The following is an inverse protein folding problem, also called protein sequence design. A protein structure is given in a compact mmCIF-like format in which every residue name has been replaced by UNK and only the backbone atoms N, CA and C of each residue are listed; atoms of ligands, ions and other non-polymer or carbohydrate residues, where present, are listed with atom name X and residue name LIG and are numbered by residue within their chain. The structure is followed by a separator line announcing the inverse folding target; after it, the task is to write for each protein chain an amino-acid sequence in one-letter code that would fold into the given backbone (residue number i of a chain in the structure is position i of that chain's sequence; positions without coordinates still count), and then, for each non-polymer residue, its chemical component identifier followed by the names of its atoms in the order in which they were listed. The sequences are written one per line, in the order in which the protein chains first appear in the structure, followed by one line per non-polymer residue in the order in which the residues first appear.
data_IF_752416030423
#
_entry.id   IF_752416030423
#
_cell.length_a   1.000
_cell.length_b   1.000
_cell.length_c   1.000
_cell.angle_alpha   90.00
_cell.angle_beta   90.00
_cell.angle_gamma   90.00
#
_symmetry.space_group_name_H-M   'P 1'
#
loop_
_entity.id
_entity.type
_entity.pdbx_description
1 polymer ?
#
# COMPACT_ATOMS: atom_id res chain seq x y z
N UNK A 1 12.64 1.52 -53.85
CA UNK A 1 13.02 0.77 -53.10
C UNK A 1 13.14 2.05 -52.03
N UNK A 2 12.30 2.21 -51.11
CA UNK A 2 12.27 2.79 -49.79
C UNK A 2 12.61 2.11 -48.81
N UNK A 3 13.44 2.16 -47.77
CA UNK A 3 13.82 1.66 -46.51
C UNK A 3 12.85 2.27 -45.64
N UNK A 4 11.86 1.97 -45.20
CA UNK A 4 10.99 2.21 -43.92
C UNK A 4 12.35 2.10 -42.34
N UNK A 5 12.21 3.21 -42.17
CA UNK A 5 13.61 3.44 -40.83
C UNK A 5 12.03 3.26 -39.91
N UNK A 6 12.21 1.76 -39.08
CA UNK A 6 11.88 1.45 -37.71
C UNK A 6 11.83 2.43 -36.81
N UNK A 7 11.19 3.49 -36.29
CA UNK A 7 11.17 4.03 -35.30
C UNK A 7 11.92 3.19 -34.36
N UNK A 8 12.86 4.06 -33.38
CA UNK A 8 13.31 3.45 -32.25
C UNK A 8 12.63 4.04 -30.86
N UNK A 9 11.40 2.91 -30.39
CA UNK A 9 10.98 3.21 -29.34
C UNK A 9 11.66 3.67 -28.40
N UNK A 10 11.95 5.15 -27.75
CA UNK A 10 12.81 5.57 -27.00
C UNK A 10 11.84 5.35 -25.95
N UNK A 11 12.34 4.58 -24.85
CA UNK A 11 11.82 4.16 -23.52
C UNK A 11 12.01 6.31 -23.13
N UNK A 12 11.20 6.27 -23.33
CA UNK A 12 11.15 7.95 -21.93
C UNK A 12 11.54 7.53 -21.06
N UNK A 13 13.22 8.37 -20.58
CA UNK A 13 14.11 8.40 -19.90
C UNK A 13 13.12 9.19 -18.64
N UNK A 14 11.93 8.54 -17.41
CA UNK A 14 11.37 9.19 -16.38
C UNK A 14 12.42 9.91 -15.67
N UNK A 15 12.57 11.16 -15.29
CA UNK A 15 13.62 11.78 -14.52
C UNK A 15 13.39 10.91 -12.97
N UNK A 16 14.94 10.73 -12.85
CA UNK A 16 14.60 10.02 -11.44
C UNK A 16 14.62 10.81 -10.09
N UNK A 17 13.34 10.93 -9.72
CA UNK A 17 13.25 12.11 -8.72
C UNK A 17 13.48 11.56 -7.27
N UNK A 18 14.04 11.73 -6.20
CA UNK A 18 14.56 10.83 -5.12
C UNK A 18 13.71 11.69 -4.25
N UNK A 19 13.20 10.63 -2.98
CA UNK A 19 12.55 11.31 -1.77
C UNK A 19 13.75 11.36 -0.83
N UNK A 20 14.13 12.14 -0.75
CA UNK A 20 15.44 13.19 0.73
C UNK A 20 14.87 13.32 1.53
N UNK A 21 14.66 12.84 2.88
CA UNK A 21 13.75 13.62 4.46
C UNK A 21 14.87 14.48 4.66
N UNK A 22 16.67 14.67 4.20
CA UNK A 22 17.25 16.03 4.78
C UNK A 22 16.27 17.24 3.97
N UNK A 23 15.94 16.92 2.78
CA UNK A 23 15.22 18.44 2.00
C UNK A 23 13.84 19.47 2.77
N UNK A 24 13.56 18.52 3.23
CA UNK A 24 12.47 18.83 4.49
C UNK A 24 12.76 19.18 5.76
N UNK A 25 13.85 18.81 6.60
CA UNK A 25 14.19 19.15 7.43
C UNK A 25 14.69 20.84 7.72
N UNK A 26 13.95 21.25 8.98
CA UNK A 26 14.63 23.10 9.25
C UNK A 26 15.62 22.79 9.61
N UNK A 27 16.04 21.68 10.49
CA UNK A 27 17.48 21.78 11.06
C UNK A 27 18.28 20.95 10.68
N UNK A 28 19.47 20.62 9.91
CA UNK A 28 20.08 19.89 9.02
C UNK A 28 20.89 19.35 10.18
N UNK A 29 20.67 19.03 10.80
CA UNK A 29 21.87 18.07 12.13
C UNK A 29 21.26 16.59 12.26
N UNK A 30 22.35 15.81 12.34
CA UNK A 30 22.29 14.34 12.94
C UNK A 30 21.26 13.78 13.90
N UNK A 31 21.30 14.82 14.98
CA UNK A 31 20.18 14.82 15.98
C UNK A 31 19.06 14.96 16.04
N UNK A 32 18.24 16.09 15.13
CA UNK A 32 17.37 16.48 15.06
C UNK A 32 16.94 15.45 13.86
N UNK A 33 17.44 14.77 13.32
CA UNK A 33 17.13 14.06 12.27
C UNK A 33 16.80 12.16 13.03
N UNK A 34 17.91 12.01 14.03
CA UNK A 34 17.40 11.31 15.07
C UNK A 34 16.11 10.95 15.80
N UNK A 35 15.90 12.37 16.12
CA UNK A 35 14.70 12.85 17.18
C UNK A 35 13.36 12.46 16.21
N UNK A 36 13.48 12.77 15.24
CA UNK A 36 12.37 12.52 13.90
C UNK A 36 11.43 11.40 13.89
N UNK A 37 10.34 11.31 14.25
CA UNK A 37 9.17 10.20 14.48
C UNK A 37 7.91 10.25 13.27
N UNK A 38 8.29 11.55 12.65
CA UNK A 38 7.51 11.72 11.62
C UNK A 38 7.95 12.26 10.25
N UNK A 39 7.60 11.95 9.27
CA UNK A 39 8.10 12.47 8.04
C UNK A 39 6.85 12.56 6.71
N UNK A 40 6.57 13.59 6.00
CA UNK A 40 5.65 14.06 4.78
C UNK A 40 6.25 14.59 3.96
N UNK A 41 6.60 13.45 3.05
CA UNK A 41 6.75 13.43 1.41
C UNK A 41 5.79 12.92 0.46
N UNK A 42 4.55 13.22 0.66
CA UNK A 42 3.83 13.10 -0.33
C UNK A 42 3.81 14.24 -1.82
N UNK A 43 3.01 13.65 -2.69
CA UNK A 43 3.20 14.78 -3.58
C UNK A 43 4.37 15.58 -4.04
N UNK A 44 5.57 14.70 -4.78
CA UNK A 44 6.47 15.20 -4.83
C UNK A 44 7.51 14.71 -6.35
N UNK A 45 6.35 13.68 -6.63
CA UNK A 45 6.78 12.78 -8.13
C UNK A 45 7.87 11.94 -7.99
N UNK A 46 8.11 11.77 -6.46
CA UNK A 46 9.10 10.62 -5.55
C UNK A 46 9.27 9.39 -6.54
N UNK A 47 10.48 8.70 -7.01
CA UNK A 47 10.32 7.31 -7.78
C UNK A 47 11.50 6.75 -6.83
N UNK A 48 12.04 7.21 -6.15
CA UNK A 48 12.96 6.23 -5.19
C UNK A 48 13.61 7.15 -3.97
N UNK A 49 13.68 6.52 -2.65
CA UNK A 49 14.11 6.81 -1.44
C UNK A 49 15.17 6.76 -1.56
N UNK A 50 15.77 7.97 -0.12
CA UNK A 50 17.21 7.72 -0.45
C UNK A 50 17.64 8.24 1.50
N UNK A 51 18.59 7.97 1.92
CA UNK A 51 19.46 8.44 2.94
C UNK A 51 18.65 8.69 4.23
N UNK A 52 17.49 7.42 4.51
CA UNK A 52 16.70 7.39 5.69
C UNK A 52 17.70 6.76 6.55
N UNK A 53 18.68 6.67 6.69
CA UNK A 53 19.37 5.69 7.61
C UNK A 53 19.45 6.63 8.67
N UNK A 54 19.57 7.54 9.14
CA UNK A 54 19.79 8.60 9.71
C UNK A 54 18.64 9.04 10.85
N UNK A 55 17.06 8.58 10.28
CA UNK A 55 16.06 8.33 10.85
C UNK A 55 15.39 7.56 11.83
N UNK A 56 16.02 7.57 12.68
CA UNK A 56 16.23 5.71 13.65
C UNK A 56 15.14 5.81 14.53
N UNK A 57 14.37 6.69 14.58
CA UNK A 57 13.20 6.30 15.60
C UNK A 57 12.07 6.85 14.62
N UNK A 58 12.21 7.08 13.28
CA UNK A 58 10.56 7.18 12.39
C UNK A 58 9.40 6.10 12.56
N UNK A 59 8.75 6.61 12.92
CA UNK A 59 7.59 5.86 13.18
C UNK A 59 5.83 6.28 12.14
N UNK A 60 6.29 7.09 11.85
CA UNK A 60 5.22 7.22 10.75
C UNK A 60 5.72 8.02 9.23
N UNK A 61 5.58 7.59 8.55
CA UNK A 61 5.77 8.22 6.64
C UNK A 61 5.11 7.76 5.53
N UNK A 62 4.37 9.37 5.04
CA UNK A 62 3.93 9.38 4.32
C UNK A 62 4.15 10.03 2.96
N UNK A 63 4.03 8.75 2.22
CA UNK A 63 4.41 8.79 0.32
C UNK A 63 3.66 8.86 -0.59
N UNK A 64 2.11 9.33 0.02
CA UNK A 64 1.02 9.29 -1.20
C UNK A 64 0.91 9.90 -2.09
N UNK A 65 0.61 9.87 -3.35
CA UNK A 65 0.42 10.28 -4.47
C UNK A 65 2.25 10.33 -5.06
N UNK A 66 2.85 9.64 -5.04
CA UNK A 66 4.46 9.69 -5.40
C UNK A 66 4.18 9.07 -6.96
N UNK A 67 5.29 8.56 -7.20
CA UNK A 67 5.88 7.34 -8.61
C UNK A 67 6.68 6.12 -8.30
N UNK A 68 6.77 5.64 -7.01
CA UNK A 68 7.64 5.02 -6.50
C UNK A 68 6.71 3.58 -7.08
N UNK A 69 7.71 2.84 -7.69
CA UNK A 69 7.65 0.99 -7.88
C UNK A 69 7.94 0.10 -7.06
N UNK A 70 8.88 0.69 -5.99
CA UNK A 70 9.03 -0.52 -5.72
C UNK A 70 9.13 0.52 -3.73
N UNK A 71 9.08 -0.87 -2.81
CA UNK A 71 9.85 -0.32 -1.72
C UNK A 71 10.84 -0.83 -0.69
N UNK A 72 11.65 0.12 -1.56
CA UNK A 72 13.23 0.10 -0.82
C UNK A 72 13.85 1.34 -0.25
N UNK A 73 15.19 1.17 0.22
CA UNK A 73 15.27 2.68 1.25
C UNK A 73 15.21 3.24 2.40
N UNK A 74 14.35 2.09 2.95
CA UNK A 74 14.15 2.49 4.52
C UNK A 74 14.36 0.81 5.86
N UNK A 75 15.69 0.36 5.21
CA UNK A 75 16.09 -1.01 5.60
C UNK A 75 16.31 -0.87 6.80
N UNK A 76 16.53 0.29 7.30
CA UNK A 76 17.40 0.81 8.95
C UNK A 76 16.17 1.24 9.62
N UNK A 77 14.88 1.18 8.90
CA UNK A 77 13.92 1.96 9.62
C UNK A 77 12.81 1.03 10.34
N UNK A 78 13.35 0.00 11.30
CA UNK A 78 12.46 -0.66 11.95
C UNK A 78 11.35 -0.64 12.55
N UNK A 79 11.41 0.89 13.21
CA UNK A 79 10.37 1.54 13.80
C UNK A 79 9.09 1.87 13.33
N UNK A 80 9.11 1.97 12.10
CA UNK A 80 8.04 2.27 10.96
C UNK A 80 6.70 1.65 11.85
N UNK A 81 5.57 2.51 12.21
CA UNK A 81 4.43 1.84 12.41
C UNK A 81 3.43 1.88 11.15
N UNK A 82 3.21 3.51 10.96
CA UNK A 82 2.18 4.13 9.63
C UNK A 82 3.11 4.25 8.41
N UNK A 83 3.28 3.34 7.42
CA UNK A 83 3.18 3.73 6.13
C UNK A 83 2.09 4.19 5.46
N UNK A 84 1.87 5.17 4.57
CA UNK A 84 1.27 5.20 3.64
C UNK A 84 1.73 5.54 2.14
N UNK A 85 1.55 4.93 1.16
CA UNK A 85 2.27 4.38 0.11
C UNK A 85 0.92 4.48 -0.89
N UNK A 86 -0.59 5.23 -0.85
CA UNK A 86 -1.17 5.36 -1.62
C UNK A 86 -0.70 6.12 -2.79
N UNK A 87 -2.03 5.27 -4.00
CA UNK A 87 -1.40 6.38 -5.08
C UNK A 87 0.35 6.43 -5.49
N UNK A 88 0.23 5.11 -5.56
CA UNK A 88 1.77 5.15 -6.12
C UNK A 88 2.22 4.08 -7.47
N UNK A 89 3.08 3.70 -7.57
CA UNK A 89 3.19 2.86 -9.14
C UNK A 89 3.85 1.37 -8.63
N UNK A 90 3.42 0.37 -7.11
CA UNK A 90 3.77 -0.51 -7.08
C UNK A 90 3.32 -1.77 -7.03
N UNK A 91 4.29 -2.92 -7.76
CA UNK A 91 3.24 -3.78 -8.22
C UNK A 91 3.81 -5.19 -7.50
N UNK A 92 4.53 -4.98 -6.33
CA UNK A 92 5.25 -6.55 -5.83
C UNK A 92 5.44 -5.54 -4.06
N UNK A 93 5.19 -6.20 -3.45
CA UNK A 93 5.70 -6.62 -1.64
C UNK A 93 6.76 -7.32 -1.93
N UNK A 94 7.27 -8.47 -2.28
CA UNK A 94 8.89 -9.14 -2.79
C UNK A 94 9.98 -8.45 -2.70
N UNK A 95 10.76 -8.54 -1.68
CA UNK A 95 11.95 -8.13 -1.43
C UNK A 95 12.31 -6.46 -1.01
N UNK A 96 10.95 -5.97 -0.41
CA UNK A 96 10.87 -4.80 -0.19
C UNK A 96 11.38 -4.67 1.53
N UNK A 97 11.71 -3.08 1.37
CA UNK A 97 11.89 -3.22 2.90
C UNK A 97 11.11 -2.73 4.13
N UNK A 98 9.75 -3.63 3.87
CA UNK A 98 8.79 -4.14 4.81
C UNK A 98 9.20 -4.60 5.83
N UNK A 99 10.05 -5.74 5.10
CA UNK A 99 10.54 -6.70 6.34
C UNK A 99 11.02 -6.62 7.27
N UNK A 100 11.54 -5.73 7.50
CA UNK A 100 12.17 -4.80 8.77
C UNK A 100 11.05 -4.52 9.54
N UNK A 101 10.29 -4.06 8.95
CA UNK A 101 9.30 -3.15 10.23
C UNK A 101 8.34 -3.90 10.72
N UNK A 102 8.52 -4.71 11.63
CA UNK A 102 8.21 -5.72 12.59
C UNK A 102 7.18 -5.06 13.47
N UNK A 103 6.73 -3.75 13.81
CA UNK A 103 5.39 -3.26 14.60
C UNK A 103 4.83 -2.34 13.50
N UNK A 104 4.87 -2.75 12.71
CA UNK A 104 3.87 -2.62 11.36
C UNK A 104 2.55 -1.98 11.79
N UNK A 105 1.67 -1.25 11.82
CA UNK A 105 -0.07 -1.09 12.70
C UNK A 105 -1.10 -1.05 11.34
N UNK A 106 -0.31 0.17 10.58
CA UNK A 106 -1.09 0.44 9.43
C UNK A 106 -0.39 0.79 8.17
N UNK A 107 -0.58 0.26 7.25
CA UNK A 107 -0.16 0.35 6.01
C UNK A 107 -1.34 0.43 4.82
N UNK A 108 -1.13 1.41 4.25
CA UNK A 108 -2.41 1.92 2.67
C UNK A 108 -1.18 1.57 1.83
N UNK A 109 -1.93 0.97 0.72
CA UNK A 109 -1.26 0.59 -0.20
C UNK A 109 -2.58 1.01 -1.39
N UNK A 110 -3.30 1.54 -1.59
CA UNK A 110 -4.24 2.00 -2.02
C UNK A 110 -4.07 2.73 -3.07
N UNK A 111 -4.73 2.36 -4.72
CA UNK A 111 -4.40 2.62 -5.85
C UNK A 111 -3.13 2.59 -6.26
N UNK A 112 -2.38 1.31 -6.26
CA UNK A 112 -1.02 1.09 -6.60
C UNK A 112 -1.38 -0.26 -7.91
N UNK A 113 -0.33 -0.76 -8.19
CA UNK A 113 -0.63 -1.92 -9.52
C UNK A 113 -0.04 -3.44 -8.86
N UNK A 114 -0.55 -3.63 -7.48
CA UNK A 114 -0.51 -4.96 -7.14
C UNK A 114 -1.29 -6.07 -7.61
N UNK A 115 -0.48 -7.35 -7.76
CA UNK A 115 -1.59 -8.21 -9.03
C UNK A 115 -1.13 -9.56 -7.76
N UNK A 116 -1.72 -10.80 -8.09
CA UNK A 116 -1.77 -12.17 -6.92
C UNK A 116 -2.09 -12.02 -5.65
N UNK A 117 -3.37 -11.63 -5.51
CA UNK A 117 -4.02 -11.64 -4.23
C UNK A 117 -3.37 -12.49 -3.22
N UNK A 118 -2.88 -13.59 -3.24
CA UNK A 118 -2.56 -15.01 -2.58
C UNK A 118 -0.87 -14.55 -2.34
N UNK A 119 -0.36 -13.99 -3.42
CA UNK A 119 1.51 -13.55 -3.14
C UNK A 119 1.10 -12.90 -1.78
N UNK A 120 0.30 -11.33 -1.96
CA UNK A 120 -0.16 -10.06 -1.26
C UNK A 120 -0.10 -10.29 0.27
N UNK A 121 -1.96 -11.28 0.29
CA UNK A 121 -1.49 -11.91 1.34
C UNK A 121 -1.08 -12.96 2.24
N UNK A 122 -0.51 -13.23 1.90
CA UNK A 122 0.92 -14.39 2.70
C UNK A 122 2.43 -13.41 2.65
N UNK A 123 2.66 -12.70 1.98
CA UNK A 123 3.73 -11.58 1.97
C UNK A 123 3.13 -10.91 3.79
N UNK A 124 1.83 -9.93 3.53
CA UNK A 124 1.41 -9.35 4.73
C UNK A 124 1.14 -10.56 5.78
N UNK A 125 1.23 -11.56 5.65
CA UNK A 125 0.70 -12.24 7.55
C UNK A 125 1.97 -12.69 7.82
N UNK A 126 2.90 -12.46 7.28
CA UNK A 126 4.07 -11.95 8.58
C UNK A 126 3.88 -10.86 9.53
N UNK A 127 3.13 -9.37 9.34
CA UNK A 127 2.86 -8.46 10.18
C UNK A 127 2.47 -8.47 11.17
N UNK A 128 2.37 -9.01 12.65
CA UNK A 128 0.97 -9.56 13.51
C UNK A 128 0.77 -8.39 14.35
N UNK A 129 1.02 -7.04 14.31
CA UNK A 129 0.07 -6.26 14.65
C UNK A 129 -0.30 -4.94 13.50
N UNK A 130 -0.29 -6.03 12.49
CA UNK A 130 -1.16 -4.80 11.22
C UNK A 130 -2.62 -4.95 12.12
N UNK A 131 -3.16 -3.51 12.06
CA UNK A 131 -4.66 -3.09 12.19
C UNK A 131 -5.19 -2.58 11.24
N UNK A 132 -4.63 -1.66 10.45
CA UNK A 132 -5.07 -1.37 9.23
C UNK A 132 -4.50 -1.40 7.87
N UNK A 133 -5.31 -1.78 7.06
CA UNK A 133 -5.13 -2.25 5.89
C UNK A 133 -5.90 -1.65 4.70
N UNK A 134 -5.18 -1.38 3.81
CA UNK A 134 -5.90 0.02 2.11
C UNK A 134 -5.19 -0.98 1.12
N UNK A 135 -5.77 -1.72 0.97
CA UNK A 135 -5.48 -2.70 -0.89
C UNK A 135 -6.52 -2.28 -1.63
N UNK A 136 -7.26 -1.08 -1.76
CA UNK A 136 -8.99 -0.65 -2.71
C UNK A 136 -7.68 0.06 -3.85
N UNK A 137 -8.54 0.20 -5.09
CA UNK A 137 -7.82 0.10 -6.25
C UNK A 137 -6.60 -0.57 -6.38
N UNK A 138 -6.10 -1.72 -5.93
CA UNK A 138 -5.48 -2.43 -7.03
C UNK A 138 -5.95 -3.39 -7.47
N UNK A 139 -5.03 -3.99 -8.51
CA UNK A 139 -6.23 -5.58 -9.33
C UNK A 139 -6.30 -6.14 -8.29
N UNK A 140 -5.23 -6.79 -7.63
CA UNK A 140 -6.03 -7.68 -6.62
C UNK A 140 -7.34 -7.34 -5.92
N UNK A 141 -7.78 -6.23 -6.16
CA UNK A 141 -9.45 -5.76 -5.25
C UNK A 141 -10.07 -6.67 -6.17
N UNK A 142 -9.83 -6.47 -7.35
CA UNK A 142 -10.70 -7.23 -8.45
C UNK A 142 -10.83 -8.73 -8.47
N UNK A 143 -10.17 -9.33 -7.82
CA UNK A 143 -9.85 -11.02 -7.62
C UNK A 143 -11.38 -11.52 -6.77
N UNK A 144 -11.53 -12.82 -7.31
CA UNK A 144 -12.65 -13.41 -6.54
C UNK A 144 -12.07 -13.75 -4.82
N UNK A 145 -13.22 -13.30 -3.71
CA UNK A 145 -13.49 -13.41 -2.65
C UNK A 145 -12.48 -12.81 -1.97
N UNK A 146 -12.35 -11.40 -2.50
CA UNK A 146 -10.83 -10.24 -1.90
C UNK A 146 -11.18 -10.61 -0.97
N UNK A 147 -12.27 -9.62 -0.39
CA UNK A 147 -12.25 -9.71 1.37
C UNK A 147 -12.69 -10.61 2.21
N UNK A 148 -13.14 -11.87 1.89
CA UNK A 148 -13.01 -12.41 2.77
C UNK A 148 -11.79 -13.03 2.89
N UNK A 149 -10.92 -13.41 1.70
CA UNK A 149 -9.62 -14.16 2.06
C UNK A 149 -8.80 -13.68 2.43
N UNK A 150 -8.37 -12.31 2.50
CA UNK A 150 -8.08 -10.77 3.34
C UNK A 150 -8.26 -11.27 4.67
N UNK A 151 -9.58 -11.00 4.82
CA UNK A 151 -9.81 -11.10 6.35
C UNK A 151 -9.60 -12.23 7.05
N UNK A 152 -9.67 -13.45 6.78
CA UNK A 152 -9.62 -14.96 7.11
C UNK A 152 -7.83 -14.96 7.22
N UNK A 153 -7.33 -14.52 6.23
CA UNK A 153 -5.36 -14.80 6.49
C UNK A 153 -4.83 -14.00 7.31
N UNK A 154 -5.73 -12.44 7.32
CA UNK A 154 -4.53 -11.55 8.44
C UNK A 154 -5.56 -11.50 9.62
N UNK A 155 -5.14 -12.13 10.87
CA UNK A 155 -6.31 -11.92 11.85
C UNK A 155 -6.32 -11.14 12.38
N UNK A 156 -5.37 -10.22 12.81
CA UNK A 156 -5.29 -9.07 13.25
C UNK A 156 -5.43 -7.64 12.65
N UNK A 157 -6.55 -7.77 11.28
CA UNK A 157 -6.72 -6.40 11.13
C UNK A 157 -8.36 -6.04 11.93
N UNK A 158 -8.38 -5.12 11.97
CA UNK A 158 -9.47 -4.19 12.81
C UNK A 158 -9.82 -3.44 11.27
N UNK A 159 -9.03 -2.96 10.47
CA UNK A 159 -10.18 -1.88 9.77
C UNK A 159 -9.28 -2.51 8.15
N UNK A 160 -10.04 -2.82 6.96
CA UNK A 160 -9.74 -3.23 5.79
C UNK A 160 -10.44 -2.37 4.47
N UNK A 161 -9.62 -1.89 3.67
CA UNK A 161 -10.16 -0.71 3.02
C UNK A 161 -11.22 0.24 3.56
N UNK A 162 -11.24 0.65 4.78
CA UNK A 162 -11.42 1.71 5.25
C UNK A 162 -12.84 1.16 5.96
N UNK A 163 -13.46 -0.43 5.79
CA UNK A 163 -14.64 -0.88 6.92
C UNK A 163 -13.96 -1.82 8.23
N UNK A 164 -14.64 -1.36 9.14
CA UNK A 164 -14.30 -2.43 10.51
C UNK A 164 -14.41 -3.70 9.93
N UNK A 165 -13.72 -4.21 10.12
CA UNK A 165 -13.34 -6.03 9.87
C UNK A 165 -13.97 -6.65 11.66
N UNK A 166 -15.59 -7.05 11.62
CA UNK A 166 -16.48 -7.53 12.47
C UNK A 166 -16.01 -9.00 12.77
N UNK A 167 -16.20 -9.00 13.93
CA UNK A 167 -16.34 -10.69 14.24
C UNK A 167 -17.22 -11.51 13.75
N UNK A 168 -18.53 -11.21 13.27
CA UNK A 168 -18.93 -11.91 12.48
C UNK A 168 -19.00 -12.05 10.81
N UNK A 169 -18.13 -11.04 10.62
CA UNK A 169 -17.31 -11.15 9.22
C UNK A 169 -16.88 -11.95 9.24
N UNK A 170 -15.51 -12.30 10.47
CA UNK A 170 -14.65 -13.30 10.36
C UNK A 170 -14.89 -14.32 10.60
N UNK A 171 -16.32 -14.99 10.88
CA UNK A 171 -16.83 -16.35 10.78
C UNK A 171 -17.33 -16.24 9.46
N UNK A 172 -17.90 -15.53 8.67
CA UNK A 172 -18.74 -15.88 7.50
C UNK A 172 -17.37 -15.94 6.63
N UNK A 173 -16.32 -15.56 6.49
CA UNK A 173 -15.20 -15.26 5.84
C UNK A 173 -14.37 -16.70 5.55
N UNK A 174 -14.11 -17.17 7.16
CA UNK A 174 -13.65 -18.87 7.16
C UNK A 174 -14.09 -19.92 6.35
N UNK A 175 -15.55 -19.53 6.37
CA UNK A 175 -16.80 -20.43 6.10
C UNK A 175 -16.26 -20.46 4.48
N UNK A 176 -16.56 -18.83 3.62
CA UNK A 176 -16.14 -18.79 2.31
C UNK A 176 -15.07 -19.33 1.79
N UNK A 177 -13.81 -19.07 2.79
CA UNK A 177 -12.91 -19.56 1.97
C UNK A 177 -12.52 -20.88 2.04
N UNK A 178 -13.09 -21.59 3.27
CA UNK A 178 -13.17 -23.00 2.84
C UNK A 178 -13.57 -23.95 1.87
N UNK A 179 -14.81 -23.26 1.39
CA UNK A 179 -15.84 -23.59 0.44
C UNK A 179 -14.84 -23.09 -1.04
N UNK A 180 -14.54 -21.97 -0.81
CA UNK A 180 -13.49 -21.73 -2.38
C UNK A 180 -12.72 -22.69 -2.68
N UNK A 181 -11.83 -22.51 -1.44
CA UNK A 181 -10.38 -23.92 -1.59
C UNK A 181 -11.10 -24.97 -2.02
N UNK A 182 -12.29 -25.66 -1.42
CA UNK A 182 -12.91 -26.86 -1.82
C UNK A 182 -13.14 -27.17 -3.70
N UNK A 183 -11.62 -28.24 -4.10
CA UNK A 183 -11.95 -28.85 -5.07
C UNK A 183 -13.50 -29.19 -5.60
N UNK A 184 -14.27 -30.07 -5.18
CA UNK A 184 -15.00 -30.28 -5.20
C UNK A 184 -16.67 -29.12 -5.53
N UNK A 185 -16.21 -27.84 -4.67
CA UNK A 185 -17.37 -26.48 -5.55
C UNK A 185 -16.76 -25.58 -6.14
N UNK A 186 -15.78 -26.06 -7.10
CA UNK A 186 -15.15 -25.27 -8.27
C UNK A 186 -16.13 -25.72 -9.35
N UNK A 187 -17.44 -26.98 -9.40
CA UNK A 187 -18.18 -27.05 -10.43
C UNK A 187 -18.80 -25.43 -10.87
N UNK A 188 -19.43 -25.25 -9.51
CA UNK A 188 -20.92 -24.04 -9.88
C UNK A 188 -20.36 -22.37 -9.44
N UNK A 189 -19.22 -21.93 -9.60
CA UNK A 189 -19.42 -20.53 -9.36
C UNK A 189 -19.94 -19.53 -10.31
N UNK A 190 -20.82 -19.23 -10.28
CA UNK A 190 -21.47 -17.91 -11.49
C UNK A 190 -20.68 -17.21 -10.76
N UNK A 191 -19.55 -16.30 -11.43
CA UNK A 191 -19.02 -14.67 -11.23
C UNK A 191 -20.12 -13.98 -11.09
N UNK A 192 -19.96 -13.29 -9.34
CA UNK A 192 -21.02 -12.45 -9.50
C UNK A 192 -21.46 -10.95 -9.80
N UNK A 193 -22.43 -10.75 -10.56
CA UNK A 193 -22.70 -9.48 -11.26
C UNK A 193 -21.95 -8.27 -10.46
N UNK A 194 -21.42 -7.14 -11.02
CA UNK A 194 -20.92 -6.05 -10.21
C UNK A 194 -22.04 -5.52 -9.17
N UNK A 195 -21.85 -5.44 -8.11
CA UNK A 195 -22.50 -4.47 -7.11
C UNK A 195 -21.26 -2.85 -7.33
N UNK A 196 -22.39 -2.11 -8.12
CA UNK A 196 -22.26 -0.93 -8.56
C UNK A 196 -23.04 0.01 -7.32
N UNK A 197 -21.57 -0.46 -5.79
CA UNK A 197 -21.76 0.24 -4.54
C UNK A 197 -20.72 1.95 -4.80
N UNK A 198 -19.81 2.24 -5.43
CA UNK A 198 -18.82 3.17 -5.82
C UNK A 198 -18.77 4.09 -6.40
N UNK A 199 -20.31 4.80 -6.46
CA UNK A 199 -20.58 6.09 -7.15
C UNK A 199 -21.05 7.10 -5.97
N UNK A 200 -20.99 6.84 -4.86
CA UNK A 200 -20.92 7.84 -3.59
C UNK A 200 -19.70 8.06 -2.88
N UNK A 201 -18.56 7.61 -2.77
CA UNK A 201 -17.54 7.77 -2.36
C UNK A 201 -16.33 9.06 -2.64
N UNK A 202 -16.53 9.53 -3.98
CA UNK A 202 -16.32 10.76 -4.04
C UNK A 202 -16.50 11.97 -3.39
N UNK A 203 -17.28 11.91 -2.68
CA UNK A 203 -17.56 13.63 -1.64
C UNK A 203 -16.86 13.27 -0.35
N UNK A 204 -16.65 12.02 -0.02
CA UNK A 204 -16.65 11.49 1.38
C UNK A 204 -14.65 12.20 1.52
N UNK A 205 -14.40 11.86 0.65
CA UNK A 205 -12.95 11.83 0.15
C UNK A 205 -12.27 13.26 -0.20
N UNK A 206 -12.99 14.40 -0.41
CA UNK A 206 -13.09 15.44 -0.75
C UNK A 206 -13.37 16.30 0.59
N UNK A 207 -13.83 15.62 1.98
CA UNK A 207 -14.26 16.46 2.77
C UNK A 207 -13.16 16.42 4.10
N UNK A 208 -12.77 15.09 4.17
CA UNK A 208 -12.25 14.75 4.87
C UNK A 208 -10.54 15.02 4.39
N UNK A 209 -10.10 15.48 3.36
CA UNK A 209 -9.13 16.05 2.77
C UNK A 209 -8.63 17.44 2.25
N UNK A 210 -10.14 18.55 2.96
CA UNK A 210 -10.36 19.51 2.87
C UNK A 210 -10.07 19.73 4.43
N UNK A 211 -10.66 18.85 5.24
CA UNK A 211 -10.26 19.48 6.86
C UNK A 211 -9.00 19.13 7.58
N UNK A 212 -7.78 18.12 6.63
CA UNK A 212 -6.48 17.69 6.83
C UNK A 212 -5.85 19.05 6.23
N UNK A 213 -6.17 20.15 5.50
CA UNK A 213 -5.68 20.99 4.37
C UNK A 213 -5.88 22.60 5.45
N UNK A 214 -6.78 22.14 6.40
CA UNK A 214 -6.97 23.92 7.10
C UNK A 214 -6.27 23.88 8.24
N UNK A 215 -5.78 22.86 8.92
CA UNK A 215 -5.01 22.58 9.94
C UNK A 215 -3.55 23.00 9.79
N UNK A 216 -2.84 23.27 8.82
CA UNK A 216 -1.85 23.66 7.79
C UNK A 216 -1.62 25.33 7.68
#
# INVERSE_FOLDING_TARGET
MYKLIEGDDSKANEEEVTGDPWTILPVKTRKYAKECIEIVLSKRHITKLVKFNDFENLEALWLTNNNLTEIKGLETNFRIKILCLGFNRISSLEGSSLNVMKFLETLYLNNNKLKNLDKVITYLSQFKFLKSLNLFGNPVAEEPEYRPRVVDTLKSLEIFDRHMVTTIERIKAEKIVKEFNDPLSKKHVKRPKRLKVYENFSLIEKNLFNEANQIL
#
